data_IF_840951077276
#
_entry.id   IF_840951077276
#
_cell.length_a   1.000
_cell.length_b   1.000
_cell.length_c   1.000
_cell.angle_alpha   90.00
_cell.angle_beta   90.00
_cell.angle_gamma   90.00
#
_symmetry.space_group_name_H-M   'P 1'
#
loop_
_entity.id
_entity.type
_entity.pdbx_description
1 polymer ?
#
# COMPACT_ATOMS: atom_id res chain seq x y z
N UNK A 1 52.61 17.92 6.53
CA UNK A 1 50.95 18.92 6.91
C UNK A 1 51.00 19.14 5.37
N UNK A 2 51.08 18.13 3.72
CA UNK A 2 50.78 18.72 2.56
C UNK A 2 49.94 17.82 2.04
N UNK A 3 49.75 16.77 2.98
CA UNK A 3 49.39 15.56 1.74
C UNK A 3 47.32 15.18 2.68
N UNK A 4 47.14 16.38 3.94
CA UNK A 4 45.34 16.14 4.45
C UNK A 4 44.78 17.11 3.12
N UNK A 5 44.86 18.39 2.82
CA UNK A 5 44.80 18.61 1.93
C UNK A 5 43.77 18.60 -0.01
N UNK A 6 45.14 17.78 0.14
CA UNK A 6 44.13 17.02 -1.29
C UNK A 6 43.02 16.27 -1.61
N UNK A 7 42.96 15.13 -0.19
CA UNK A 7 41.69 14.08 -0.19
C UNK A 7 40.74 14.99 0.40
N UNK A 8 40.31 15.90 1.16
CA UNK A 8 39.31 16.81 1.22
C UNK A 8 38.80 17.89 -0.09
N UNK A 9 39.93 18.22 -1.21
CA UNK A 9 39.22 18.48 -2.52
C UNK A 9 38.67 17.52 -3.67
N UNK A 10 39.45 16.23 -3.40
CA UNK A 10 38.51 15.25 -4.25
C UNK A 10 37.09 14.90 -3.72
N UNK A 11 36.91 14.51 -2.52
CA UNK A 11 35.81 14.46 -1.50
C UNK A 11 34.86 15.23 -2.09
N UNK A 12 35.10 16.66 -2.04
CA UNK A 12 34.15 17.84 -2.61
C UNK A 12 33.78 17.80 -3.79
N UNK A 13 34.68 17.31 -4.76
CA UNK A 13 34.04 17.47 -6.46
C UNK A 13 33.46 16.03 -6.26
N UNK A 14 33.58 15.40 -6.29
CA UNK A 14 32.73 13.92 -6.20
C UNK A 14 31.51 14.17 -5.54
N UNK A 15 31.34 15.19 -4.35
CA UNK A 15 30.01 15.18 -3.98
C UNK A 15 29.58 16.25 -4.86
N UNK A 16 30.06 17.41 -5.27
CA UNK A 16 29.20 18.23 -6.10
C UNK A 16 28.85 17.83 -7.40
N UNK A 17 29.32 16.86 -7.74
CA UNK A 17 29.09 16.53 -9.02
C UNK A 17 27.72 15.41 -9.00
N UNK A 18 28.25 14.17 -7.67
CA UNK A 18 26.58 13.89 -7.44
C UNK A 18 25.38 14.61 -7.07
N UNK A 19 25.73 15.60 -6.07
CA UNK A 19 24.85 16.68 -6.02
C UNK A 19 23.98 17.37 -7.30
N UNK A 20 24.78 18.12 -8.55
CA UNK A 20 24.37 18.50 -9.84
C UNK A 20 24.04 17.18 -10.44
N UNK A 21 24.10 16.13 -10.36
CA UNK A 21 23.13 14.33 -11.10
C UNK A 21 21.55 14.63 -10.87
N UNK A 22 22.02 14.42 -9.18
CA UNK A 22 20.58 14.17 -8.85
C UNK A 22 19.88 15.86 -9.00
N UNK A 23 20.26 17.02 -8.79
CA UNK A 23 19.55 17.96 -9.61
C UNK A 23 19.34 17.55 -10.69
N UNK A 24 19.85 17.38 -11.79
CA UNK A 24 19.71 17.69 -13.41
C UNK A 24 18.58 15.74 -13.24
N UNK A 25 18.55 15.27 -12.70
CA UNK A 25 17.50 14.02 -12.71
C UNK A 25 16.16 14.85 -11.89
N UNK A 26 16.16 15.19 -11.62
CA UNK A 26 14.79 16.07 -10.43
C UNK A 26 14.57 16.72 -11.52
N UNK A 27 15.15 17.60 -12.14
CA UNK A 27 15.12 18.68 -13.84
C UNK A 27 14.25 17.54 -14.71
N UNK A 28 14.54 16.30 -15.05
CA UNK A 28 14.18 15.22 -15.69
C UNK A 28 13.29 14.03 -15.56
N UNK A 29 12.58 14.49 -14.46
CA UNK A 29 11.38 13.88 -14.18
C UNK A 29 10.38 14.78 -15.01
N UNK A 30 10.48 13.98 -16.43
CA UNK A 30 9.20 14.56 -16.67
C UNK A 30 8.00 13.93 -16.55
N UNK A 31 6.53 14.25 -16.51
CA UNK A 31 5.68 14.39 -16.07
C UNK A 31 5.39 12.88 -16.24
N UNK A 32 5.64 11.83 -15.51
CA UNK A 32 5.28 10.55 -15.71
C UNK A 32 3.26 10.67 -15.42
N UNK A 33 3.47 10.50 -16.63
CA UNK A 33 1.77 10.28 -17.47
C UNK A 33 1.11 9.51 -16.73
N UNK A 34 0.26 9.92 -15.49
CA UNK A 34 -0.59 8.64 -15.06
C UNK A 34 -1.29 7.59 -15.60
N UNK A 35 -0.42 6.29 -15.25
CA UNK A 35 -1.30 5.03 -15.78
C UNK A 35 -2.80 4.89 -15.40
N UNK A 36 -3.38 4.58 -16.22
CA UNK A 36 -4.89 4.60 -15.92
C UNK A 36 -5.19 2.84 -15.43
N UNK A 37 -5.74 3.30 -14.11
CA UNK A 37 -5.92 1.49 -13.44
C UNK A 37 -7.62 1.37 -12.94
N UNK A 38 -8.16 0.13 -13.99
CA UNK A 38 -9.73 0.24 -13.71
C UNK A 38 -9.51 -0.92 -11.85
N UNK A 39 -10.60 0.28 -11.48
CA UNK A 39 -10.91 -0.19 -10.06
C UNK A 39 -12.25 -0.05 -9.84
N UNK A 40 -12.78 -1.26 -9.30
CA UNK A 40 -14.11 -1.86 -8.77
C UNK A 40 -14.24 -0.86 -7.71
N UNK A 41 -15.68 -0.46 -7.54
CA UNK A 41 -16.28 0.50 -6.64
C UNK A 41 -16.31 -0.50 -5.04
N UNK A 42 -16.35 0.65 -4.28
CA UNK A 42 -17.24 -0.27 -2.95
C UNK A 42 -18.54 -0.66 -3.30
N UNK A 43 -19.40 -1.71 -2.64
CA UNK A 43 -20.27 -2.12 -2.75
C UNK A 43 -20.87 -2.27 -0.94
N UNK A 44 -20.58 -1.24 -0.17
CA UNK A 44 -21.57 -0.92 1.03
C UNK A 44 -21.11 0.45 1.47
N UNK A 45 -22.23 0.64 1.71
CA UNK A 45 -22.59 1.81 1.84
C UNK A 45 -23.61 2.57 3.33
N UNK A 46 -23.23 3.52 3.92
CA UNK A 46 -23.50 3.41 4.95
C UNK A 46 -24.68 4.77 5.12
N UNK A 47 -25.76 4.06 5.28
CA UNK A 47 -27.16 4.71 5.90
C UNK A 47 -26.96 6.18 6.34
N UNK A 48 -27.71 7.57 5.59
CA UNK A 48 -27.38 8.91 6.19
C UNK A 48 -26.17 9.80 5.83
N UNK A 49 -24.86 8.78 5.07
CA UNK A 49 -23.59 9.32 4.71
C UNK A 49 -24.12 9.13 3.72
N UNK A 50 -22.75 10.01 3.24
CA UNK A 50 -22.78 10.49 1.30
C UNK A 50 -21.48 9.33 1.30
N UNK A 51 -21.60 8.95 -0.29
CA UNK A 51 -20.88 7.28 -1.02
C UNK A 51 -20.31 7.80 -2.48
N UNK A 52 -19.37 7.71 -2.49
CA UNK A 52 -18.80 7.60 -3.79
C UNK A 52 -19.42 6.60 -4.36
N UNK A 53 -19.91 6.49 -5.58
CA UNK A 53 -19.79 5.27 -6.92
C UNK A 53 -18.81 5.63 -7.67
N UNK A 54 -18.06 4.78 -7.44
CA UNK A 54 -16.80 4.59 -8.64
C UNK A 54 -17.39 3.63 -10.10
N UNK A 55 -16.62 4.04 -11.21
CA UNK A 55 -16.65 3.70 -12.53
C UNK A 55 -15.53 4.34 -13.06
N UNK A 56 -14.62 3.41 -13.23
CA UNK A 56 -14.03 3.75 -14.21
C UNK A 56 -13.53 2.81 -14.92
N UNK A 57 -13.22 3.15 -16.20
CA UNK A 57 -12.74 2.52 -17.64
C UNK A 57 -11.59 3.09 -18.46
N UNK A 58 -10.91 2.83 -18.44
CA UNK A 58 -9.33 3.49 -18.90
C UNK A 58 -9.49 3.21 -20.44
N UNK A 59 -9.17 3.86 -20.99
CA UNK A 59 -9.17 3.34 -23.31
C UNK A 59 -7.76 2.16 -22.60
N UNK A 60 -7.70 1.20 -23.81
CA UNK A 60 -6.88 0.66 -23.58
C UNK A 60 -5.22 0.96 -24.70
N UNK A 61 -5.48 2.50 -24.68
CA UNK A 61 -4.43 3.15 -25.35
C UNK A 61 -4.57 4.76 -25.25
N UNK A 62 -3.93 5.17 -24.35
CA UNK A 62 -3.89 6.33 -23.58
C UNK A 62 -3.67 7.51 -24.67
N UNK A 63 -2.88 7.34 -25.44
CA UNK A 63 -2.48 8.43 -26.66
C UNK A 63 -3.76 8.49 -27.54
N UNK A 64 -4.83 7.44 -27.61
CA UNK A 64 -5.45 7.92 -28.43
C UNK A 64 -6.20 8.92 -28.17
N UNK A 65 -6.64 9.91 -28.39
CA UNK A 65 -7.39 11.24 -28.66
C UNK A 65 -8.90 10.52 -28.63
N UNK A 66 -10.13 11.23 -27.51
CA UNK A 66 -11.36 10.74 -27.81
C UNK A 66 -12.09 11.76 -26.52
N UNK A 67 -13.86 11.54 -26.97
CA UNK A 67 -14.67 12.17 -26.08
C UNK A 67 -15.43 11.27 -25.56
N UNK A 68 -15.85 11.42 -24.54
CA UNK A 68 -16.82 10.28 -24.22
C UNK A 68 -17.94 11.11 -23.07
N UNK A 69 -19.45 10.35 -23.69
CA UNK A 69 -20.57 10.88 -22.92
C UNK A 69 -20.99 9.29 -21.62
N UNK A 70 -21.49 9.83 -20.89
CA UNK A 70 -21.41 8.74 -19.64
C UNK A 70 -22.86 8.98 -19.22
N UNK A 71 -23.23 7.83 -19.18
CA UNK A 71 -25.11 7.35 -18.48
C UNK A 71 -24.58 6.61 -17.61
N UNK A 72 -25.60 6.24 -16.30
CA UNK A 72 -26.01 6.33 -15.60
C UNK A 72 -27.39 5.74 -14.82
N UNK A 73 -27.71 4.43 -14.93
CA UNK A 73 -28.83 3.71 -14.50
C UNK A 73 -29.05 3.12 -13.22
N UNK A 74 -30.08 3.05 -12.84
CA UNK A 74 -30.53 2.34 -11.46
C UNK A 74 -31.17 1.29 -11.74
N UNK A 75 -31.20 0.31 -11.24
CA UNK A 75 -32.12 -1.09 -11.06
C UNK A 75 -31.84 -1.28 -9.16
N UNK A 76 -33.46 -1.17 -8.67
CA UNK A 76 -34.16 -0.98 -7.27
C UNK A 76 -33.74 -2.66 -7.10
N UNK A 77 -33.19 -3.13 -5.89
CA UNK A 77 -33.89 -4.53 -5.43
C UNK A 77 -34.90 -5.03 -5.59
N UNK A 78 -35.49 -6.38 -6.60
CA UNK A 78 -36.50 -6.65 -6.92
C UNK A 78 -37.37 -5.57 -7.94
N UNK A 79 -36.76 -4.95 -8.68
CA UNK A 79 -37.42 -4.52 -10.18
C UNK A 79 -36.63 -5.23 -10.73
N UNK A 80 -37.54 -5.44 -12.02
CA UNK A 80 -36.57 -5.92 -13.07
C UNK A 80 -36.04 -4.70 -14.08
N UNK A 81 -35.98 -3.43 -14.34
CA UNK A 81 -35.86 -2.62 -15.43
C UNK A 81 -34.91 -1.65 -14.59
N UNK A 82 -34.20 -1.31 -15.92
CA UNK A 82 -33.23 -0.02 -15.10
C UNK A 82 -33.76 1.45 -15.84
N UNK A 83 -33.37 2.15 -14.53
CA UNK A 83 -34.01 3.49 -14.86
C UNK A 83 -32.95 4.71 -15.35
N UNK A 84 -33.00 5.54 -16.43
CA UNK A 84 -32.05 6.45 -16.14
C UNK A 84 -31.75 7.41 -15.59
N UNK A 85 -30.78 8.16 -14.72
CA UNK A 85 -30.98 8.65 -13.41
C UNK A 85 -29.51 9.61 -13.66
N UNK A 86 -28.79 9.82 -14.44
CA UNK A 86 -27.88 10.66 -14.32
C UNK A 86 -26.93 10.98 -15.45
N UNK A 87 -26.81 12.16 -16.42
CA UNK A 87 -26.54 12.24 -17.90
C UNK A 87 -25.10 13.18 -17.20
N UNK A 88 -23.83 12.49 -17.99
CA UNK A 88 -22.89 13.73 -17.98
C UNK A 88 -21.83 13.73 -19.31
N UNK A 89 -22.32 14.99 -19.72
CA UNK A 89 -21.46 15.32 -21.25
C UNK A 89 -20.85 16.94 -21.21
N UNK A 90 -20.54 17.42 -22.19
CA UNK A 90 -19.76 18.53 -22.37
C UNK A 90 -20.38 19.94 -21.68
N UNK A 91 -21.91 19.89 -21.83
CA UNK A 91 -22.65 20.53 -21.45
C UNK A 91 -22.84 20.23 -19.50
N UNK A 92 -21.94 20.01 -19.32
CA UNK A 92 -22.07 19.24 -17.79
C UNK A 92 -22.67 17.83 -17.53
N UNK A 93 -23.55 17.69 -16.34
CA UNK A 93 -24.20 16.75 -15.63
C UNK A 93 -25.54 17.49 -15.68
N UNK A 94 -26.28 16.34 -15.91
CA UNK A 94 -27.78 16.29 -15.62
C UNK A 94 -28.38 15.05 -14.78
N UNK A 95 -28.97 15.48 -13.83
CA UNK A 95 -30.03 14.20 -12.99
C UNK A 95 -31.44 14.35 -13.94
N UNK A 96 -31.60 13.06 -14.43
CA UNK A 96 -33.18 12.72 -15.08
C UNK A 96 -34.11 12.22 -14.05
N UNK A 97 -33.55 11.70 -13.10
CA UNK A 97 -34.47 11.17 -12.17
C UNK A 97 -35.08 11.66 -10.58
N UNK A 98 -36.20 12.10 -10.81
CA UNK A 98 -36.54 13.44 -8.99
C UNK A 98 -36.29 12.46 -7.86
N UNK A 99 -36.34 11.05 -7.90
CA UNK A 99 -35.68 10.70 -6.64
C UNK A 99 -33.98 10.80 -6.40
N UNK A 100 -33.46 11.18 -7.51
CA UNK A 100 -31.66 11.20 -7.11
C UNK A 100 -31.30 12.77 -7.67
N UNK A 101 -32.42 14.14 -7.36
CA UNK A 101 -32.31 15.40 -7.71
C UNK A 101 -31.76 15.85 -6.63
N UNK A 102 -30.83 16.77 -6.39
CA UNK A 102 -30.13 17.63 -5.64
C UNK A 102 -28.92 16.53 -4.82
N UNK A 103 -28.87 15.28 -4.98
CA UNK A 103 -28.12 14.29 -4.15
C UNK A 103 -26.92 14.02 -5.39
N UNK A 104 -26.89 13.67 -6.44
CA UNK A 104 -25.78 13.70 -6.71
C UNK A 104 -24.91 14.51 -7.65
N UNK A 105 -23.42 14.11 -7.57
CA UNK A 105 -22.99 15.32 -7.70
C UNK A 105 -21.91 14.47 -8.45
N UNK A 106 -20.86 15.51 -9.60
CA UNK A 106 -19.93 15.09 -10.42
C UNK A 106 -18.54 14.47 -9.99
N UNK A 107 -18.40 13.78 -9.43
CA UNK A 107 -16.56 13.08 -8.95
C UNK A 107 -15.75 12.79 -10.01
N UNK A 108 -15.72 12.75 -10.82
CA UNK A 108 -15.17 11.98 -12.48
C UNK A 108 -14.03 13.00 -13.07
N UNK A 109 -13.53 12.84 -14.03
CA UNK A 109 -12.82 13.69 -14.64
C UNK A 109 -13.41 14.98 -14.86
N UNK A 110 -12.61 16.19 -14.79
CA UNK A 110 -13.56 17.53 -15.29
C UNK A 110 -12.71 18.28 -15.90
N UNK A 111 -11.39 18.15 -16.11
CA UNK A 111 -11.03 18.62 -17.04
C UNK A 111 -10.39 18.46 -18.83
N UNK A 112 -11.19 17.39 -19.23
CA UNK A 112 -10.67 16.63 -20.54
C UNK A 112 -12.64 16.01 -20.74
N UNK A 113 -12.41 16.13 -22.20
CA UNK A 113 -13.79 15.51 -22.89
C UNK A 113 -13.86 14.10 -22.75
N UNK A 114 -12.38 13.65 -22.54
CA UNK A 114 -12.13 12.34 -22.26
C UNK A 114 -12.08 11.72 -20.95
N UNK A 115 -13.27 11.06 -20.83
CA UNK A 115 -13.83 11.04 -19.89
C UNK A 115 -12.88 8.96 -19.29
N UNK A 116 -12.50 9.11 -18.82
CA UNK A 116 -12.15 7.59 -18.02
C UNK A 116 -12.45 7.33 -16.59
N UNK A 117 -12.44 8.50 -15.52
CA UNK A 117 -13.16 8.08 -14.71
C UNK A 117 -14.90 8.66 -14.84
N UNK A 118 -15.78 7.88 -14.62
CA UNK A 118 -17.04 8.58 -14.04
C UNK A 118 -17.61 8.40 -13.12
N UNK A 119 -16.95 8.55 -11.77
CA UNK A 119 -17.49 8.41 -10.77
C UNK A 119 -18.44 9.34 -10.38
N UNK A 120 -19.51 9.31 -9.12
CA UNK A 120 -20.73 10.05 -9.10
C UNK A 120 -20.83 9.64 -7.91
N UNK A 121 -21.02 10.80 -6.62
CA UNK A 121 -21.47 11.36 -5.42
C UNK A 121 -22.71 11.22 -5.01
N UNK A 122 -23.30 10.39 -4.09
CA UNK A 122 -24.37 10.61 -3.94
C UNK A 122 -24.69 10.59 -2.27
N UNK A 123 -24.51 11.53 -2.22
CA UNK A 123 -25.65 12.82 -1.18
C UNK A 123 -26.45 11.88 -0.05
N UNK A 124 -26.29 12.02 1.23
CA UNK A 124 -27.23 11.21 1.77
C UNK A 124 -28.22 9.81 1.65
N UNK A 125 -27.23 9.13 1.54
CA UNK A 125 -27.54 7.72 1.03
C UNK A 125 -28.90 7.21 2.22
N UNK A 126 -29.42 6.84 1.59
CA UNK A 126 -31.10 5.88 2.51
C UNK A 126 -31.45 4.18 1.79
N UNK A 127 -31.83 3.48 2.13
CA UNK A 127 -31.78 2.29 1.93
C UNK A 127 -32.47 2.01 0.84
N UNK A 128 -33.99 2.70 0.41
CA UNK A 128 -34.09 2.79 -0.98
C UNK A 128 -33.03 2.71 -2.59
N UNK A 129 -31.83 3.66 -1.72
CA UNK A 129 -30.69 3.36 -2.97
C UNK A 129 -29.72 2.20 -3.15
N UNK A 130 -30.34 1.11 -2.22
CA UNK A 130 -29.91 -0.65 -2.42
C UNK A 130 -30.58 -0.71 -3.58
N UNK A 131 -29.20 -1.36 -4.52
CA UNK A 131 -29.44 -1.85 -6.29
C UNK A 131 -28.83 -1.95 -6.81
N UNK A 132 -29.03 -2.20 -8.16
CA UNK A 132 -27.58 -2.41 -8.89
C UNK A 132 -27.08 -1.21 -9.63
N UNK A 133 -26.38 -0.54 -10.02
CA UNK A 133 -26.16 0.56 -10.70
C UNK A 133 -25.10 0.35 -12.03
N UNK A 134 -25.38 1.17 -13.01
CA UNK A 134 -24.48 0.73 -14.31
C UNK A 134 -24.66 1.70 -14.75
N UNK A 135 -23.28 2.46 -15.39
CA UNK A 135 -22.52 3.47 -15.86
C UNK A 135 -21.93 2.77 -17.45
N UNK A 136 -22.66 3.48 -18.60
CA UNK A 136 -21.79 3.38 -19.57
C UNK A 136 -21.62 4.53 -20.45
N UNK A 137 -20.30 4.27 -20.97
CA UNK A 137 -19.08 4.90 -21.57
C UNK A 137 -19.53 4.86 -22.95
N UNK A 138 -20.41 6.12 -22.99
CA UNK A 138 -20.55 6.55 -25.46
C UNK A 138 -19.24 7.02 -25.48
N UNK A 139 -18.05 6.46 -25.92
CA UNK A 139 -16.83 7.17 -26.62
C UNK A 139 -17.05 7.10 -28.58
N UNK A 140 -16.15 8.41 -28.32
CA UNK A 140 -15.63 8.34 -29.52
C UNK A 140 -14.23 8.94 -29.61
N UNK A 141 -13.45 7.46 -30.44
CA UNK A 141 -12.15 7.58 -30.53
C UNK A 141 -11.69 8.17 -31.51
N UNK A 142 -10.90 9.23 -31.86
CA UNK A 142 -10.36 9.79 -33.13
C UNK A 142 -8.83 9.24 -33.58
N UNK A 143 -8.62 8.52 -34.38
CA UNK A 143 -7.82 8.07 -34.90
C UNK A 143 -7.34 9.10 -36.49
N UNK A 144 -5.96 8.30 -36.44
CA UNK A 144 -4.97 9.29 -37.44
C UNK A 144 -5.71 9.28 -38.59
N UNK A 145 -5.92 10.16 -39.89
CA UNK A 145 -7.10 10.31 -40.70
C UNK A 145 -8.23 10.61 -40.59
N UNK A 146 -8.53 11.10 -39.65
CA UNK A 146 -10.15 12.01 -39.45
C UNK A 146 -11.35 10.32 -39.30
N UNK A 147 -10.31 9.25 -38.71
CA UNK A 147 -11.34 8.05 -38.50
C UNK A 147 -12.15 7.85 -37.10
N UNK A 148 -13.26 8.13 -36.87
CA UNK A 148 -13.90 7.91 -35.56
C UNK A 148 -14.56 6.38 -35.27
N UNK A 149 -14.18 6.00 -34.57
CA UNK A 149 -14.72 5.14 -33.69
C UNK A 149 -15.66 5.11 -32.71
N UNK A 150 -16.86 4.87 -32.98
CA UNK A 150 -18.01 4.55 -31.79
C UNK A 150 -17.98 3.11 -31.01
N UNK A 151 -17.41 3.21 -30.04
CA UNK A 151 -17.19 2.30 -28.55
C UNK A 151 -18.32 2.35 -27.12
N UNK A 152 -19.24 1.47 -26.70
CA UNK A 152 -20.21 1.74 -26.15
C UNK A 152 -19.31 0.81 -24.76
N UNK A 153 -18.88 1.06 -23.78
CA UNK A 153 -18.45 0.26 -22.66
C UNK A 153 -19.49 0.11 -21.25
N UNK A 154 -19.84 -1.23 -20.57
CA UNK A 154 -20.92 -0.76 -19.30
C UNK A 154 -19.94 -0.94 -18.07
N UNK A 155 -20.27 -0.74 -17.13
CA UNK A 155 -19.65 -1.45 -15.55
C UNK A 155 -20.87 -1.34 -14.61
N UNK A 156 -20.69 -2.94 -13.93
CA UNK A 156 -21.80 -2.45 -13.36
C UNK A 156 -21.57 -2.68 -11.69
N UNK A 157 -22.23 -1.74 -10.91
CA UNK A 157 -21.75 -1.67 -9.33
C UNK A 157 -22.69 -2.07 -8.60
N UNK A 158 -22.57 -3.14 -7.54
CA UNK A 158 -23.89 -3.63 -6.56
C UNK A 158 -23.72 -2.99 -5.23
N UNK A 159 -24.67 -2.00 -5.24
CA UNK A 159 -24.93 -0.95 -3.72
C UNK A 159 -25.81 -2.01 -3.06
N UNK A 160 -25.05 -1.91 -1.36
CA UNK A 160 -25.90 -2.23 -0.24
C UNK A 160 -26.07 -0.74 0.94
N UNK A 161 -26.55 -0.68 1.64
CA UNK A 161 -26.70 0.39 2.53
C UNK A 161 -27.24 -0.69 3.46
N UNK A 162 -26.18 -0.44 4.54
CA UNK A 162 -25.98 -0.88 6.07
C UNK A 162 -26.13 0.39 6.81
N UNK A 163 -26.87 0.29 7.83
CA UNK A 163 -27.14 0.86 8.56
C UNK A 163 -25.58 1.61 9.53
N UNK A 164 -24.61 0.58 9.76
CA UNK A 164 -22.85 0.74 10.43
C UNK A 164 -22.11 -0.01 9.64
N UNK A 165 -21.16 0.64 9.47
CA UNK A 165 -19.94 0.44 8.51
C UNK A 165 -19.16 -0.72 9.08
N UNK A 166 -19.23 -1.96 8.34
CA UNK A 166 -18.38 -2.90 8.65
C UNK A 166 -16.83 -2.61 7.96
N UNK A 167 -15.81 -3.15 9.15
CA UNK A 167 -14.69 -3.28 8.95
C UNK A 167 -14.59 -4.53 7.65
N UNK A 168 -13.73 -4.39 6.48
CA UNK A 168 -13.52 -5.62 6.03
C UNK A 168 -13.17 -6.89 6.28
N UNK A 169 -13.14 -8.09 6.02
CA UNK A 169 -13.41 -9.63 7.20
C UNK A 169 -11.37 -9.87 6.69
N UNK A 170 -11.08 -9.12 5.45
CA UNK A 170 -9.02 -9.52 5.38
C UNK A 170 -9.10 -8.38 6.31
N UNK A 171 -9.39 -7.40 6.42
CA UNK A 171 -8.62 -6.30 7.59
C UNK A 171 -8.44 -6.62 8.40
N UNK A 172 -9.26 -7.11 9.25
CA UNK A 172 -10.07 -8.08 10.30
C UNK A 172 -8.62 -9.23 10.65
N UNK A 173 -8.44 -10.18 9.38
CA UNK A 173 -8.00 -11.35 9.30
C UNK A 173 -6.28 -10.88 9.37
N UNK A 174 -6.16 -9.78 8.52
CA UNK A 174 -4.96 -10.08 8.39
C UNK A 174 -3.93 -9.07 9.70
N UNK A 175 -5.09 -8.38 10.54
CA UNK A 175 -3.95 -7.73 12.01
C UNK A 175 -4.35 -8.84 12.82
N UNK A 176 -5.17 -9.81 12.64
CA UNK A 176 -5.32 -10.88 13.56
C UNK A 176 -3.80 -12.21 13.16
N UNK A 177 -3.55 -12.49 11.69
CA UNK A 177 -2.62 -13.18 11.54
C UNK A 177 -1.32 -12.43 11.81
N UNK A 178 -1.22 -11.26 11.90
CA UNK A 178 0.22 -10.35 12.17
C UNK A 178 0.68 -10.50 13.48
N UNK A 179 -0.34 -10.40 14.58
CA UNK A 179 -0.40 -10.83 16.00
C UNK A 179 0.31 -12.57 16.23
N UNK A 180 -0.52 -13.35 15.77
CA UNK A 180 -0.41 -14.55 15.82
C UNK A 180 1.33 -14.74 15.36
N UNK A 181 1.75 -14.50 14.49
CA UNK A 181 2.87 -14.32 13.74
C UNK A 181 4.04 -13.72 14.58
N UNK A 182 3.89 -13.01 15.34
CA UNK A 182 4.69 -11.99 16.35
C UNK A 182 4.91 -12.75 17.37
N UNK A 183 3.87 -13.01 17.88
CA UNK A 183 3.96 -14.22 19.09
C UNK A 183 4.32 -15.09 18.88
N UNK A 184 4.37 -15.87 17.84
CA UNK A 184 4.96 -17.13 17.44
C UNK A 184 6.16 -17.21 17.38
N UNK A 185 6.92 -15.97 16.72
CA UNK A 185 8.44 -15.73 16.36
C UNK A 185 9.03 -15.71 17.70
N UNK A 186 8.16 -14.77 18.67
CA UNK A 186 8.68 -14.33 20.03
C UNK A 186 9.09 -15.45 20.22
N UNK A 187 7.83 -16.30 20.66
CA UNK A 187 8.20 -17.61 21.62
C UNK A 187 9.37 -18.59 20.99
N UNK A 188 9.36 -18.53 19.49
CA UNK A 188 10.10 -19.51 19.25
C UNK A 188 11.53 -18.62 19.56
N UNK A 189 12.12 -17.68 19.53
CA UNK A 189 13.06 -17.05 19.77
C UNK A 189 13.11 -17.36 21.23
N UNK A 190 12.45 -16.86 22.25
CA UNK A 190 12.70 -17.55 23.20
C UNK A 190 13.29 -18.64 23.99
N UNK A 191 12.69 -19.80 22.97
CA UNK A 191 12.77 -21.10 23.35
C UNK A 191 14.56 -21.31 23.27
N UNK A 192 14.85 -20.78 21.88
CA UNK A 192 16.35 -21.11 21.19
C UNK A 192 17.11 -19.78 22.15
N UNK A 193 16.98 -18.94 22.91
CA UNK A 193 17.35 -18.14 23.94
C UNK A 193 17.84 -19.13 24.71
N UNK A 194 16.87 -19.73 25.33
CA UNK A 194 16.95 -20.56 26.74
C UNK A 194 17.72 -21.94 26.48
N UNK A 195 17.24 -22.25 25.89
CA UNK A 195 18.12 -23.57 25.20
C UNK A 195 19.44 -23.47 24.75
N UNK A 196 19.52 -22.20 24.01
CA UNK A 196 21.88 -21.70 24.50
C UNK A 196 21.64 -21.58 24.96
N UNK A 197 21.03 -20.77 26.37
CA UNK A 197 21.55 -20.30 27.33
C UNK A 197 21.76 -21.79 28.57
N UNK A 198 21.30 -22.42 28.90
CA UNK A 198 20.90 -23.97 29.34
C UNK A 198 22.18 -24.47 29.05
N UNK A 199 22.37 -24.74 27.48
CA UNK A 199 23.58 -25.44 26.89
C UNK A 199 24.67 -25.07 27.26
N UNK A 200 25.08 -23.39 26.86
CA UNK A 200 26.07 -22.43 27.29
C UNK A 200 26.87 -22.89 28.50
N UNK A 201 25.57 -22.55 29.90
CA UNK A 201 25.81 -22.25 31.25
C UNK A 201 26.55 -23.78 31.79
N UNK A 202 26.22 -25.00 30.88
CA UNK A 202 26.30 -26.49 31.31
C UNK A 202 28.18 -26.58 30.89
N UNK A 203 27.95 -25.89 29.90
CA UNK A 203 29.60 -26.11 29.23
C UNK A 203 30.71 -25.00 30.38
N UNK A 204 30.20 -23.74 30.49
CA UNK A 204 30.69 -23.05 31.22
C UNK A 204 30.93 -23.67 32.86
N UNK A 205 29.92 -24.23 33.39
CA UNK A 205 30.49 -24.92 34.51
C UNK A 205 31.68 -25.72 34.62
N UNK A 206 31.96 -26.67 33.75
CA UNK A 206 32.80 -27.42 32.97
C UNK A 206 34.09 -26.85 32.62
N UNK A 207 34.06 -25.74 32.21
CA UNK A 207 35.43 -24.95 31.73
C UNK A 207 35.82 -24.21 33.26
N UNK A 208 34.89 -23.52 33.91
CA UNK A 208 35.17 -22.90 35.09
C UNK A 208 35.87 -23.50 36.10
N UNK A 209 35.34 -25.19 35.98
CA UNK A 209 36.28 -26.16 36.81
C UNK A 209 37.48 -26.74 36.39
N UNK A 210 37.45 -26.71 35.30
CA UNK A 210 38.93 -26.86 34.41
C UNK A 210 40.37 -25.73 34.78
N UNK A 211 39.23 -24.30 34.75
CA UNK A 211 40.15 -23.57 34.90
C UNK A 211 40.48 -23.65 36.95
N UNK A 212 39.80 -23.86 37.84
CA UNK A 212 39.93 -23.69 39.20
C UNK A 212 40.79 -24.96 39.26
N UNK A 213 41.00 -25.75 38.40
CA UNK A 213 41.78 -26.93 39.24
C UNK A 213 43.04 -26.93 38.65
N UNK A 214 43.51 -26.00 37.28
CA UNK A 214 44.75 -25.58 36.83
C UNK A 214 45.01 -24.99 38.12
N UNK A 215 44.57 -23.69 38.57
CA UNK A 215 45.06 -22.85 39.59
C UNK A 215 45.44 -23.66 40.59
N UNK A 216 44.58 -24.48 41.22
CA UNK A 216 45.39 -25.58 42.49
C UNK A 216 46.40 -26.36 42.06
N UNK A 217 46.46 -26.68 40.76
CA UNK A 217 48.04 -27.72 40.49
C UNK A 217 48.99 -26.70 40.45
N UNK A 218 48.81 -25.76 40.03
CA UNK A 218 49.76 -24.40 39.85
C UNK A 218 50.02 -23.55 41.36
N UNK A 219 49.49 -23.14 42.57
CA UNK A 219 50.27 -23.15 43.49
C UNK A 219 50.63 -24.94 44.44
N UNK A 220 50.21 -25.62 43.88
CA UNK A 220 50.41 -26.52 44.44
C UNK A 220 52.14 -26.83 44.31
N UNK A 221 52.63 -26.87 43.17
CA UNK A 221 53.71 -26.69 42.16
C UNK A 221 54.55 -25.43 43.14
N UNK A 222 54.09 -24.28 43.21
CA UNK A 222 54.78 -23.10 43.82
C UNK A 222 55.10 -23.10 45.12
N UNK A 223 54.64 -24.05 45.72
CA UNK A 223 54.50 -24.48 47.62
C UNK A 223 55.99 -25.76 47.53
N UNK A 224 55.54 -26.62 46.89
CA UNK A 224 56.35 -27.80 46.52
C UNK A 224 57.98 -27.28 46.16
N UNK A 225 58.53 -26.05 44.95
CA UNK A 225 59.79 -25.71 44.90
C UNK A 225 60.48 -24.91 46.26
N UNK A 226 59.42 -23.96 46.99
CA UNK A 226 59.69 -23.57 47.96
C UNK A 226 60.03 -24.76 49.35
N UNK A 227 59.01 -25.39 49.25
CA UNK A 227 59.88 -26.72 50.40
C UNK A 227 61.28 -27.59 49.91
N UNK A 228 61.55 -27.10 48.93
CA UNK A 228 62.81 -27.86 48.36
C UNK A 228 64.04 -26.98 48.44
N UNK A 229 63.89 -25.87 48.91
CA UNK A 229 64.73 -24.65 48.88
C UNK A 229 65.34 -24.73 50.24
N UNK A 230 65.27 -25.15 51.12
CA UNK A 230 65.39 -25.39 52.27
C UNK A 230 66.59 -26.37 52.48
N UNK A 231 67.87 -26.08 52.09
CA UNK A 231 69.02 -27.30 52.21
C UNK A 231 69.73 -26.34 53.45
N UNK A 232 69.39 -27.21 54.71
CA UNK A 232 70.37 -26.76 55.50
C UNK A 232 71.89 -26.72 55.09
N UNK A 233 72.43 -25.56 55.59
CA UNK A 233 73.69 -25.32 55.54
C UNK A 233 74.72 -25.82 56.56
N UNK A 234 75.17 -26.75 56.28
CA UNK A 234 76.64 -27.31 57.24
C UNK A 234 77.56 -27.65 56.63
#
# INVERSE_FOLDING_TARGET
MHRRGVVYQWLTEQFFHLLILALLSSLFVDVLDGACAEVDSDTEAVAGKGFKLGCISCKRRSEVEGSATVEWYFRARGEADFVHIYSYNEGGGSVEHDHFMDRVDWNGSKRSMDIQDASIYLLNVTFNDSGTYRCFFNRILSYANDFEYNTVVSKVVHLTVVAKATRGTASIVSEVMMYVSIIGLQVWLLIEMIYCYRKIAAAGEEALREAANAEYLAIASESKDNMAGVQVGE
#
